data_IF_335719397791
#
_entry.id   IF_335719397791
#
_cell.length_a   1.000
_cell.length_b   1.000
_cell.length_c   1.000
_cell.angle_alpha   90.00
_cell.angle_beta   90.00
_cell.angle_gamma   90.00
#
_symmetry.space_group_name_H-M   'P 1'
#
loop_
_entity.id
_entity.type
_entity.pdbx_description
1 polymer ?
#
# COMPACT_ATOMS: atom_id res chain seq x y z
N UNK A 1 15.92 -2.80 -14.79
CA UNK A 1 16.52 -3.52 -13.31
C UNK A 1 17.58 -2.93 -13.40
N UNK A 2 19.08 -2.77 -14.07
CA UNK A 2 19.94 -2.04 -13.51
C UNK A 2 20.32 -0.91 -12.98
N UNK A 3 18.64 0.03 -13.14
CA UNK A 3 19.22 1.15 -12.49
C UNK A 3 18.83 1.09 -11.16
N UNK A 4 18.41 0.15 -10.21
CA UNK A 4 18.01 -0.01 -9.22
C UNK A 4 18.98 -0.68 -8.36
N UNK A 5 19.88 -1.65 -9.32
CA UNK A 5 20.73 -2.18 -8.30
C UNK A 5 22.00 -1.17 -8.14
N UNK A 6 22.28 -0.36 -8.96
CA UNK A 6 23.29 0.59 -8.98
C UNK A 6 22.68 1.79 -7.85
N UNK A 7 21.49 2.24 -8.03
CA UNK A 7 20.85 3.44 -6.86
C UNK A 7 21.40 2.52 -5.60
N UNK A 8 20.83 1.29 -5.23
CA UNK A 8 20.81 0.25 -4.15
C UNK A 8 22.36 0.28 -3.70
N UNK A 9 23.20 -0.16 -4.34
CA UNK A 9 24.50 -0.25 -4.49
C UNK A 9 25.06 1.68 -3.47
N UNK A 10 24.70 2.65 -3.97
CA UNK A 10 24.79 3.96 -3.79
C UNK A 10 23.92 4.12 -2.20
N UNK A 11 23.14 3.67 -1.99
CA UNK A 11 22.00 4.20 -1.13
C UNK A 11 21.41 2.60 -0.30
N UNK A 12 22.25 1.75 -0.14
CA UNK A 12 21.02 0.31 0.47
C UNK A 12 20.20 1.06 1.52
N UNK A 13 19.70 2.13 2.25
CA UNK A 13 19.22 2.44 2.99
C UNK A 13 17.79 3.02 3.05
N UNK A 14 18.16 3.78 1.79
CA UNK A 14 17.06 4.41 1.32
C UNK A 14 15.79 3.62 1.09
N UNK A 15 15.12 3.41 2.15
CA UNK A 15 13.66 3.06 2.11
C UNK A 15 12.51 3.56 0.53
N UNK A 16 13.08 4.86 0.24
CA UNK A 16 12.43 5.12 -1.11
C UNK A 16 12.98 4.59 -2.19
N UNK A 17 13.61 4.02 -2.40
CA UNK A 17 14.12 3.27 -3.67
C UNK A 17 13.83 1.89 -3.61
N UNK A 18 13.57 1.06 -2.77
CA UNK A 18 13.37 0.22 -2.13
C UNK A 18 11.98 -0.03 -2.15
N UNK A 19 11.14 1.02 -2.15
CA UNK A 19 9.40 0.93 -2.14
C UNK A 19 9.65 1.31 -3.88
N UNK A 20 10.00 1.92 -4.66
CA UNK A 20 10.24 2.89 -5.93
C UNK A 20 10.30 1.18 -6.84
N UNK A 21 11.37 0.27 -6.73
CA UNK A 21 11.65 -0.69 -7.10
C UNK A 21 10.85 -1.93 -7.11
N UNK A 22 9.73 -1.90 -5.37
CA UNK A 22 8.42 -2.93 -5.51
C UNK A 22 7.37 -2.23 -6.67
N UNK A 23 7.35 -1.01 -6.62
CA UNK A 23 6.21 -0.66 -7.57
C UNK A 23 6.31 -1.22 -9.00
N UNK A 24 7.50 -0.98 -9.27
CA UNK A 24 8.23 -1.53 -11.01
C UNK A 24 8.22 -2.88 -11.22
N UNK A 25 8.32 -3.73 -9.88
CA UNK A 25 8.15 -5.12 -9.77
C UNK A 25 7.04 -5.34 -10.07
N UNK A 26 5.70 -4.89 -9.16
CA UNK A 26 4.25 -5.13 -9.36
C UNK A 26 3.47 -4.83 -10.78
N UNK A 27 4.54 -3.66 -11.62
CA UNK A 27 4.16 -3.31 -12.63
C UNK A 27 4.27 -4.18 -13.62
N UNK A 28 5.55 -5.09 -13.57
CA UNK A 28 6.09 -5.92 -14.44
C UNK A 28 5.43 -7.39 -14.26
N UNK A 29 4.19 -7.54 -13.04
CA UNK A 29 3.98 -8.85 -12.38
C UNK A 29 4.94 -9.65 -11.53
N UNK A 30 6.05 -9.24 -11.18
CA UNK A 30 6.84 -10.02 -10.63
C UNK A 30 6.13 -9.58 -9.03
N UNK A 31 5.46 -10.19 -8.43
CA UNK A 31 4.54 -9.46 -7.52
C UNK A 31 5.41 -10.07 -5.84
N UNK A 32 5.95 -11.46 -5.93
CA UNK A 32 6.49 -11.88 -4.60
C UNK A 32 7.92 -10.95 -4.94
N UNK A 33 8.48 -10.55 -5.57
CA UNK A 33 9.91 -10.00 -5.68
C UNK A 33 9.52 -8.14 -5.37
N UNK A 34 8.32 -7.92 -5.78
CA UNK A 34 7.75 -6.21 -5.41
C UNK A 34 7.50 -6.28 -3.52
N UNK A 35 7.00 -7.58 -3.14
CA UNK A 35 6.70 -7.41 -1.84
C UNK A 35 7.95 -7.90 -0.88
N UNK A 36 8.93 -8.69 -1.64
CA UNK A 36 10.12 -8.29 -0.93
C UNK A 36 10.74 -7.23 -1.06
N UNK A 37 10.58 -6.38 -2.13
CA UNK A 37 11.19 -4.68 -1.94
C UNK A 37 9.82 -3.83 -1.08
N UNK A 38 8.94 -3.76 -0.96
CA UNK A 38 7.96 -3.10 -0.26
C UNK A 38 8.60 -3.94 1.54
N UNK A 39 9.15 -4.93 1.76
CA UNK A 39 9.10 -5.45 3.07
C UNK A 39 10.53 -5.13 3.50
N UNK A 40 11.57 -4.79 2.39
CA UNK A 40 12.69 -4.16 2.66
C UNK A 40 12.48 -2.31 3.22
N UNK A 41 11.72 -2.00 2.42
CA UNK A 41 11.53 -0.46 2.70
C UNK A 41 11.05 -0.49 3.94
N UNK A 42 10.25 -1.42 4.19
CA UNK A 42 9.23 -1.24 5.80
C UNK A 42 10.53 -1.42 6.89
N UNK A 43 10.94 -2.10 6.34
CA UNK A 43 12.57 -2.45 7.75
C UNK A 43 13.55 -1.53 7.89
N UNK A 44 13.64 -0.66 6.68
CA UNK A 44 14.29 0.74 6.75
C UNK A 44 13.70 1.92 7.63
N UNK A 45 12.12 2.22 7.10
CA UNK A 45 11.55 3.04 7.20
C UNK A 45 9.81 2.40 7.42
N UNK A 46 9.58 1.84 8.60
CA UNK A 46 8.15 1.65 8.91
C UNK A 46 6.97 2.69 9.00
N UNK A 47 7.92 4.24 9.22
CA UNK A 47 6.69 5.55 9.24
C UNK A 47 6.19 6.39 8.22
N UNK A 48 6.47 5.38 6.55
CA UNK A 48 6.12 6.10 5.65
C UNK A 48 4.59 5.21 5.44
N UNK A 49 3.51 6.51 5.32
CA UNK A 49 2.08 5.22 5.02
C UNK A 49 1.78 4.85 4.00
N UNK A 50 2.60 5.52 2.43
CA UNK A 50 2.69 5.30 1.27
C UNK A 50 3.33 4.17 0.93
N UNK A 51 4.24 3.22 1.75
CA UNK A 51 4.83 1.95 1.75
C UNK A 51 4.14 0.84 2.07
N UNK A 52 3.09 1.39 2.86
CA UNK A 52 2.17 -0.05 3.46
C UNK A 52 1.12 0.34 2.48
N UNK A 53 0.63 1.50 2.24
CA UNK A 53 -0.53 1.37 0.80
C UNK A 53 -0.25 0.58 -0.48
N UNK A 54 1.02 0.89 -1.30
CA UNK A 54 1.33 0.73 -2.16
C UNK A 54 1.71 -1.47 -2.29
N UNK A 55 2.18 -1.63 -0.39
CA UNK A 55 2.07 -3.14 -0.61
C UNK A 55 0.63 -3.53 -0.78
N UNK A 56 0.06 -3.11 0.01
CA UNK A 56 -1.47 -3.53 0.19
C UNK A 56 -1.57 -3.30 -1.24
N UNK A 57 -1.94 -2.41 -2.40
CA UNK A 57 -2.21 -2.59 -3.54
C UNK A 57 -1.81 -3.77 -4.38
N UNK A 58 -0.65 -4.50 -4.03
CA UNK A 58 -0.13 -5.26 -4.94
C UNK A 58 -0.93 -6.68 -4.30
N UNK A 59 -0.89 -6.47 -2.41
CA UNK A 59 -1.46 -8.16 -1.88
C UNK A 59 -2.73 -8.53 -2.43
N UNK A 60 -3.90 -6.70 -2.61
CA UNK A 60 -5.38 -7.04 -3.54
C UNK A 60 -4.95 -7.57 -4.91
N UNK A 61 -4.52 -7.31 -5.64
CA UNK A 61 -4.23 -7.36 -7.27
C UNK A 61 -3.98 -9.05 -7.05
N UNK A 62 -3.37 -9.45 -5.78
CA UNK A 62 -3.10 -10.80 -5.75
C UNK A 62 -3.84 -11.83 -5.23
N UNK A 63 -5.23 -11.66 -4.73
CA UNK A 63 -6.30 -12.23 -4.06
C UNK A 63 -5.12 -11.96 -2.59
N UNK A 64 -4.53 -11.71 -2.16
CA UNK A 64 -4.16 -11.91 -0.66
C UNK A 64 -4.97 -10.35 0.08
N UNK A 65 -6.41 -10.38 -0.01
CA UNK A 65 -7.30 -9.71 1.04
C UNK A 65 -6.80 -9.58 2.15
N UNK A 66 -6.96 -10.40 2.91
CA UNK A 66 -6.53 -10.49 4.62
C UNK A 66 -5.25 -9.49 4.97
N UNK A 67 -4.27 -9.20 4.05
CA UNK A 67 -2.91 -8.93 4.41
C UNK A 67 -2.70 -7.30 3.81
N UNK A 68 -3.60 -7.61 2.81
CA UNK A 68 -3.63 -6.34 2.04
C UNK A 68 -4.99 -5.11 2.95
N UNK A 69 -5.82 -5.89 3.73
CA UNK A 69 -6.70 -4.97 4.65
C UNK A 69 -5.39 -4.58 5.88
N UNK A 70 -4.60 -5.55 6.25
CA UNK A 70 -3.57 -5.53 7.61
C UNK A 70 -2.34 -3.93 6.73
N UNK A 71 -2.55 -4.23 5.38
CA UNK A 71 -1.41 -3.01 5.27
C UNK A 71 -1.82 -1.67 4.85
N UNK A 72 -3.09 -1.73 4.62
CA UNK A 72 -4.38 -0.35 4.73
C UNK A 72 -4.33 0.14 6.38
N UNK A 73 -4.88 -0.86 6.77
CA UNK A 73 -5.11 -0.48 8.29
C UNK A 73 -3.93 0.39 8.44
N UNK A 74 -2.57 -0.66 8.74
CA UNK A 74 -0.89 0.35 9.02
C UNK A 74 -1.05 1.47 8.42
N UNK A 75 -1.16 2.12 7.15
CA UNK A 75 -1.23 3.10 6.38
C UNK A 75 -2.01 4.00 7.26
N UNK A 76 -3.28 3.97 7.18
CA UNK A 76 -4.22 4.71 8.17
C UNK A 76 -3.89 5.06 9.71
N UNK A 77 -3.12 4.67 9.98
CA UNK A 77 -2.87 4.44 10.95
C UNK A 77 -1.21 5.48 11.54
N UNK A 78 -0.87 5.67 10.41
CA UNK A 78 0.25 5.87 10.23
C UNK A 78 -0.18 7.80 9.85
N UNK A 79 -1.45 8.10 8.85
CA UNK A 79 -1.32 9.09 7.91
C UNK A 79 -3.32 8.88 8.16
N UNK A 80 -3.99 8.65 8.70
CA UNK A 80 -5.61 9.10 8.67
C UNK A 80 -5.90 9.75 7.96
N UNK A 81 -5.77 10.89 7.73
CA UNK A 81 -6.30 12.08 6.27
C UNK A 81 -6.24 11.81 5.33
N UNK A 82 -5.82 10.48 4.34
CA UNK A 82 -5.65 10.24 3.24
C UNK A 82 -6.75 9.28 2.98
N UNK A 83 -7.80 10.15 2.42
CA UNK A 83 -9.16 9.83 2.00
C UNK A 83 -8.50 8.45 1.16
N UNK A 84 -7.71 8.35 0.17
CA UNK A 84 -7.28 7.35 -0.37
C UNK A 84 -6.81 5.57 0.14
N UNK A 85 -6.62 5.87 1.30
CA UNK A 85 -6.44 4.79 2.17
C UNK A 85 -7.85 3.89 2.80
N UNK A 86 -8.61 4.99 3.30
CA UNK A 86 -9.86 4.57 3.84
C UNK A 86 -10.76 4.08 2.81
N UNK A 87 -10.50 4.47 1.28
CA UNK A 87 -11.26 4.01 0.19
C UNK A 87 -11.00 3.00 -0.18
N UNK A 88 -9.19 2.27 -0.63
CA UNK A 88 -9.26 1.43 -0.76
C UNK A 88 -9.55 0.16 0.25
N UNK A 89 -9.10 0.53 1.65
CA UNK A 89 -9.30 -0.28 2.51
C UNK A 89 -11.07 -0.34 2.33
N UNK A 90 -11.66 -0.14 2.28
CA UNK A 90 -13.06 -0.33 1.86
C UNK A 90 -13.48 -0.99 0.42
N UNK A 91 -12.95 -1.30 -0.18
CA UNK A 91 -12.83 -2.18 -1.64
C UNK A 91 -11.83 -3.53 -1.22
N UNK A 92 -11.05 -3.74 0.00
CA UNK A 92 -10.43 -4.72 -0.04
C UNK A 92 -11.51 -5.44 1.27
N UNK A 93 -12.32 -4.89 2.20
CA UNK A 93 -13.40 -4.81 3.15
C UNK A 93 -14.75 -5.62 2.33
N UNK A 94 -14.93 -5.00 1.32
CA UNK A 94 -15.89 -5.57 0.17
C UNK A 94 -16.00 -7.12 -0.48
N UNK A 95 -14.16 -6.92 -0.74
CA UNK A 95 -13.99 -8.42 -1.94
C UNK A 95 -14.18 -9.52 -0.25
N UNK A 96 -14.04 -8.80 1.28
CA UNK A 96 -13.85 -9.59 2.35
C UNK A 96 -15.03 -10.29 2.37
N UNK A 97 -16.13 -9.27 2.11
CA UNK A 97 -17.70 -9.71 2.30
C UNK A 97 -18.25 -8.88 3.63
N UNK A 98 -17.45 -8.03 4.49
CA UNK A 98 -17.26 -6.88 5.39
C UNK A 98 -18.33 -5.80 5.28
N UNK A 99 -19.10 -5.71 4.76
CA UNK A 99 -19.82 -4.94 4.20
C UNK A 99 -20.27 -3.45 4.98
N UNK A 100 -20.42 -3.73 6.35
CA UNK A 100 -20.66 -2.73 7.42
C UNK A 100 -19.26 -1.50 7.34
N UNK A 101 -18.23 -2.43 7.71
CA UNK A 101 -16.73 -2.10 7.58
C UNK A 101 -16.17 -1.46 6.13
N UNK A 102 -16.82 -1.72 5.30
CA UNK A 102 -16.27 -0.89 3.61
C UNK A 102 -17.31 -0.09 3.84
N UNK A 103 -18.78 0.26 4.52
CA UNK A 103 -19.48 0.99 4.26
C UNK A 103 -18.77 2.42 5.03
N UNK A 104 -18.45 2.20 6.58
CA UNK A 104 -18.20 2.86 7.58
C UNK A 104 -16.50 3.08 6.46
N UNK A 105 -15.65 2.48 6.00
CA UNK A 105 -14.00 3.18 5.46
C UNK A 105 -14.88 4.04 3.90
N UNK A 106 -15.77 3.41 3.37
CA UNK A 106 -15.96 4.49 2.31
C UNK A 106 -16.68 6.05 2.93
N UNK A 107 -17.37 6.03 3.74
CA UNK A 107 -18.05 7.25 4.53
C UNK A 107 -16.90 8.01 5.26
N UNK A 108 -15.69 7.86 5.96
CA UNK A 108 -14.84 8.65 6.05
C UNK A 108 -13.85 8.99 4.84
N UNK A 109 -13.62 7.84 3.90
CA UNK A 109 -12.73 8.53 2.65
C UNK A 109 -13.68 10.01 2.07
N UNK A 110 -15.15 9.66 2.09
CA UNK A 110 -15.86 10.88 1.34
C UNK A 110 -16.34 11.80 2.27
N UNK A 111 -16.06 11.88 3.69
CA UNK A 111 -15.83 12.40 4.75
C UNK A 111 -14.61 13.52 4.22
N UNK A 112 -13.17 12.91 4.07
CA UNK A 112 -12.22 13.31 3.71
C UNK A 112 -11.66 14.11 2.88
N UNK A 113 -12.26 13.64 1.47
CA UNK A 113 -12.24 14.35 0.17
C UNK A 113 -14.11 13.86 -0.64
N UNK A 114 -14.53 14.99 -0.48
CA UNK A 114 -15.99 14.91 -0.45
C UNK A 114 -15.98 15.16 -2.13
N UNK A 115 -15.01 15.96 -3.01
CA UNK A 115 -15.05 15.88 -3.95
C UNK A 115 -14.69 15.11 -4.94
N UNK A 116 -13.71 13.79 -4.32
CA UNK A 116 -13.38 12.81 -5.31
C UNK A 116 -14.03 11.96 -5.20
N UNK A 117 -14.41 11.70 -3.81
CA UNK A 117 -15.17 10.68 -3.29
C UNK A 117 -16.80 10.69 -3.04
N UNK A 118 -17.75 10.43 -3.55
CA UNK A 118 -19.16 10.81 -3.70
C UNK A 118 -19.98 9.58 -3.11
#
# INVERSE_FOLDING_TARGET
>A
MIIYDRAIALDPKNAKIHSNRGALLADLGRNDEALVAYDRAIALNSKTASIHSNRAIVLFKFGRMSDALDAYDRAIALDSKDATYHYNRGVVLQRLGRIRDAEASFNEARRLDPAKYK
#
